data_IF_383087174732
#
_entry.id   IF_383087174732
#
_cell.length_a   1.000
_cell.length_b   1.000
_cell.length_c   1.000
_cell.angle_alpha   90.00
_cell.angle_beta   90.00
_cell.angle_gamma   90.00
#
_symmetry.space_group_name_H-M   'P 1'
#
loop_
_entity.id
_entity.type
_entity.pdbx_description
1 polymer ?
#
# COMPACT_ATOMS: atom_id res chain seq x y z
N UNK A 1 -2.49 -10.75 8.25
CA UNK A 1 -1.03 -9.56 9.05
C UNK A 1 -1.00 -11.21 9.92
N UNK A 2 0.38 -11.15 10.08
CA UNK A 2 0.94 -12.46 11.06
C UNK A 2 0.99 -12.11 12.45
N UNK A 3 0.91 -12.66 13.21
CA UNK A 3 0.38 -12.42 14.45
C UNK A 3 1.50 -12.55 15.54
N UNK A 4 2.35 -12.40 14.89
CA UNK A 4 4.13 -11.87 15.59
C UNK A 4 4.41 -10.66 15.46
N UNK A 5 5.32 -10.28 16.36
CA UNK A 5 5.81 -8.96 16.63
C UNK A 5 5.10 -8.14 17.56
N UNK A 6 5.46 -6.57 17.29
CA UNK A 6 4.53 -5.52 18.37
C UNK A 6 3.53 -5.67 18.24
N UNK A 7 2.36 -5.30 19.02
CA UNK A 7 0.97 -5.38 19.20
C UNK A 7 0.47 -3.92 18.72
N UNK A 8 1.55 -2.87 19.44
CA UNK A 8 1.64 -1.76 18.75
C UNK A 8 1.79 -0.95 17.44
N UNK A 9 2.41 -1.52 16.69
CA UNK A 9 2.90 -1.64 15.44
C UNK A 9 1.77 -2.07 14.58
N UNK A 10 1.33 -3.24 14.53
CA UNK A 10 0.43 -3.81 14.15
C UNK A 10 -1.75 -3.09 14.10
N UNK A 11 -1.41 -2.33 15.73
CA UNK A 11 -2.61 -1.01 15.34
C UNK A 11 -2.50 -0.23 14.15
N UNK A 12 -1.10 0.28 15.00
CA UNK A 12 -0.67 1.31 13.65
C UNK A 12 -0.42 1.24 12.56
N UNK A 13 -0.45 -0.12 11.91
CA UNK A 13 -0.77 -0.37 10.35
C UNK A 13 -1.81 -0.41 10.00
N UNK A 14 -3.08 -1.05 10.73
CA UNK A 14 -4.01 -1.21 10.72
C UNK A 14 -5.13 -0.16 10.74
N UNK A 15 -5.31 1.02 11.23
CA UNK A 15 -5.00 2.37 11.35
C UNK A 15 -4.83 2.84 9.87
N UNK A 16 -3.29 3.14 9.88
CA UNK A 16 -2.98 3.55 8.37
C UNK A 16 -3.47 2.64 7.13
N UNK A 17 -3.90 1.30 7.20
CA UNK A 17 -4.60 1.07 6.00
C UNK A 17 -5.72 1.58 5.96
N UNK A 18 -6.75 1.49 7.54
CA UNK A 18 -7.75 2.01 7.13
C UNK A 18 -7.89 3.59 6.23
N UNK A 19 -6.97 5.04 6.82
CA UNK A 19 -7.03 5.75 6.98
C UNK A 19 -6.80 5.44 4.86
N UNK A 20 -5.86 5.24 4.57
CA UNK A 20 -5.61 5.33 3.14
C UNK A 20 -6.85 4.75 2.70
N UNK A 21 -7.57 3.51 2.53
CA UNK A 21 -8.67 3.64 1.64
C UNK A 21 -10.21 4.22 2.21
N UNK A 22 -9.97 4.97 3.04
CA UNK A 22 -11.24 6.06 3.55
C UNK A 22 -11.09 7.25 2.67
N UNK A 23 -12.54 7.45 2.54
CA UNK A 23 -12.99 8.46 1.63
C UNK A 23 -12.71 9.77 2.63
N UNK A 24 -12.53 11.06 1.87
CA UNK A 24 -12.35 12.05 2.49
C UNK A 24 -14.22 12.64 2.68
N UNK A 25 -14.48 13.91 3.43
CA UNK A 25 -15.54 14.29 3.73
C UNK A 25 -16.17 14.99 2.37
N UNK A 26 -15.06 15.20 1.85
CA UNK A 26 -15.26 15.74 0.22
C UNK A 26 -15.69 14.59 -0.76
N UNK A 27 -15.97 13.32 -0.45
CA UNK A 27 -16.12 12.34 -1.20
C UNK A 27 -14.90 11.59 -1.87
N UNK A 28 -13.48 12.58 -2.10
CA UNK A 28 -12.49 11.68 -2.47
C UNK A 28 -11.52 11.09 -1.65
N UNK A 29 -11.66 9.70 -2.73
CA UNK A 29 -10.41 8.93 -2.23
C UNK A 29 -9.23 9.60 -1.50
N UNK A 30 -8.85 9.26 -0.11
CA UNK A 30 -7.70 9.60 0.58
C UNK A 30 -6.39 8.82 -0.30
N UNK A 31 -6.01 7.57 -0.34
CA UNK A 31 -5.45 7.13 -1.33
C UNK A 31 -6.11 6.59 -2.62
N UNK A 32 -6.36 7.06 -4.24
CA UNK A 32 -6.83 6.30 -4.88
C UNK A 32 -6.54 5.46 -5.45
N UNK A 33 -5.13 4.89 -5.42
CA UNK A 33 -4.47 3.88 -5.96
C UNK A 33 -4.62 2.72 -4.87
N UNK A 34 -4.47 2.93 -3.30
CA UNK A 34 -4.97 2.04 -2.60
C UNK A 34 -6.50 1.41 -2.64
N UNK A 35 -7.55 2.65 -2.87
CA UNK A 35 -8.64 2.12 -2.34
C UNK A 35 -9.02 1.30 -3.79
N UNK A 36 -8.96 1.92 -4.99
CA UNK A 36 -8.93 0.78 -6.21
C UNK A 36 -8.57 -0.35 -5.94
N UNK A 37 -7.54 -0.62 -5.48
CA UNK A 37 -6.85 -2.29 -5.35
C UNK A 37 -7.92 -2.61 -4.08
N UNK A 38 -8.37 -1.64 -3.23
CA UNK A 38 -9.43 -2.21 -2.11
C UNK A 38 -10.43 -2.96 -2.71
N UNK A 39 -10.78 -1.80 -3.49
CA UNK A 39 -13.01 -2.39 -3.74
C UNK A 39 -12.18 -3.46 -4.97
N UNK A 40 -11.46 -3.91 -5.88
CA UNK A 40 -10.88 -4.77 -6.79
C UNK A 40 -10.90 -5.84 -6.06
N UNK A 41 -10.23 -5.82 -4.59
CA UNK A 41 -10.20 -6.94 -3.75
C UNK A 41 -11.17 -7.52 -3.42
N UNK A 42 -12.29 -6.31 -2.95
CA UNK A 42 -13.95 -6.66 -2.56
C UNK A 42 -14.35 -7.52 -3.54
N UNK A 43 -14.31 -7.58 -4.40
CA UNK A 43 -14.78 -8.12 -5.96
C UNK A 43 -14.97 -9.44 -5.37
N UNK A 44 -13.63 -10.30 -4.83
CA UNK A 44 -13.32 -11.63 -5.00
C UNK A 44 -13.13 -12.05 -3.60
N UNK A 45 -12.73 -11.30 -2.86
CA UNK A 45 -13.03 -11.48 -1.14
C UNK A 45 -14.07 -10.94 -0.11
N UNK A 46 -13.66 -11.48 0.83
CA UNK A 46 -14.82 -10.31 1.87
C UNK A 46 -13.59 -9.40 2.65
N UNK A 47 -14.14 -8.23 2.82
CA UNK A 47 -13.53 -6.89 3.29
C UNK A 47 -12.35 -6.63 4.15
N UNK A 48 -13.02 -7.23 4.96
CA UNK A 48 -11.36 -7.92 6.02
C UNK A 48 -10.66 -8.61 5.16
N UNK A 49 -10.56 -9.76 4.54
CA UNK A 49 -9.44 -10.56 4.05
C UNK A 49 -8.98 -9.08 2.91
N UNK A 50 -9.74 -8.27 2.09
CA UNK A 50 -9.13 -7.69 1.24
C UNK A 50 -8.70 -6.38 1.85
N UNK A 51 -8.62 -5.94 2.84
CA UNK A 51 -8.23 -5.33 4.32
C UNK A 51 -7.06 -5.44 4.57
N UNK A 52 -6.46 -7.01 4.80
CA UNK A 52 -5.33 -7.85 5.18
C UNK A 52 -4.41 -7.67 4.13
N UNK A 53 -4.79 -7.73 2.24
CA UNK A 53 -3.66 -7.56 1.21
C UNK A 53 -3.56 -5.78 1.05
N UNK A 54 -4.07 -5.13 1.71
CA UNK A 54 -3.72 -3.65 1.65
C UNK A 54 -2.88 -3.12 2.93
N UNK A 55 -3.26 -3.77 3.41
CA UNK A 55 -1.57 -3.48 4.98
C UNK A 55 -0.86 -4.78 4.49
N UNK A 56 -0.62 -5.29 3.97
CA UNK A 56 0.48 -5.97 3.15
C UNK A 56 1.02 -4.73 2.45
N UNK A 57 0.57 -4.49 1.84
CA UNK A 57 1.36 -3.35 0.66
C UNK A 57 1.42 -2.11 1.06
N UNK A 58 0.50 -1.51 2.30
CA UNK A 58 1.32 -0.67 3.38
C UNK A 58 2.55 -0.57 4.10
N UNK A 59 2.80 -1.52 4.72
CA UNK A 59 3.73 -2.45 5.15
C UNK A 59 5.10 -2.30 4.37
N UNK A 60 4.92 -3.29 2.96
CA UNK A 60 5.61 -2.63 2.30
C UNK A 60 6.22 -1.10 1.41
N UNK A 61 5.37 -0.76 1.78
CA UNK A 61 5.52 0.99 1.22
C UNK A 61 6.59 1.35 2.43
N UNK A 62 6.14 1.19 3.65
CA UNK A 62 7.09 1.85 4.78
C UNK A 62 9.00 0.74 4.85
N UNK A 63 8.34 -0.12 4.80
CA UNK A 63 9.76 -0.97 4.12
C UNK A 63 10.53 -0.11 3.23
N UNK A 64 10.05 0.34 1.91
CA UNK A 64 10.66 0.64 1.02
C UNK A 64 11.05 1.94 1.05
N UNK A 65 9.99 3.10 1.66
CA UNK A 65 10.29 4.32 2.62
C UNK A 65 12.10 4.24 3.02
N UNK A 66 11.99 3.51 4.35
CA UNK A 66 13.29 3.32 5.17
C UNK A 66 14.59 2.79 4.38
N UNK A 67 14.26 1.33 3.65
CA UNK A 67 15.35 1.28 2.82
C UNK A 67 15.69 2.71 1.93
N UNK A 68 14.84 2.71 0.95
CA UNK A 68 15.44 4.05 0.18
C UNK A 68 15.91 5.64 0.50
N UNK A 69 15.37 5.64 2.40
CA UNK A 69 15.34 6.86 2.48
C UNK A 69 14.39 7.80 1.89
N UNK A 70 13.72 7.79 0.88
CA UNK A 70 13.35 8.58 -0.20
C UNK A 70 11.74 8.49 0.67
N UNK A 71 11.02 10.27 1.01
CA UNK A 71 9.67 10.48 1.05
C UNK A 71 8.46 9.79 0.03
N UNK A 72 7.39 9.02 1.11
CA UNK A 72 6.05 8.50 -0.08
C UNK A 72 5.51 9.72 -0.35
N UNK A 73 5.63 8.96 -1.84
CA UNK A 73 4.55 9.60 -3.31
C UNK A 73 3.86 8.37 -3.56
N UNK A 74 2.45 9.05 -4.16
CA UNK A 74 1.96 8.07 -4.63
C UNK A 74 2.02 8.05 -6.18
N UNK A 75 2.42 6.72 -6.61
CA UNK A 75 2.28 6.08 -7.92
C UNK A 75 1.71 5.42 -8.32
N UNK A 76 1.22 5.93 -9.69
CA UNK A 76 0.39 4.72 -10.25
C UNK A 76 1.20 3.58 -10.53
N UNK A 77 0.09 2.05 -10.40
CA UNK A 77 1.07 0.92 -11.51
C UNK A 77 1.50 0.81 -12.02
N UNK A 78 1.24 1.53 -13.25
CA UNK A 78 2.16 1.75 -14.48
C UNK A 78 3.39 2.28 -14.37
N UNK A 79 3.40 3.48 -14.00
CA UNK A 79 4.51 4.20 -13.57
C UNK A 79 5.48 3.43 -12.47
N UNK A 80 5.31 2.71 -11.84
CA UNK A 80 5.95 1.85 -10.59
C UNK A 80 6.66 0.69 -11.55
N UNK A 81 6.07 0.63 -12.69
CA UNK A 81 6.32 -0.93 -13.40
C UNK A 81 7.34 -0.33 -14.52
N UNK A 82 7.18 1.15 -14.70
CA UNK A 82 8.32 1.57 -15.42
C UNK A 82 9.08 1.76 -15.15
N UNK A 83 9.23 2.43 -13.46
CA UNK A 83 10.49 2.50 -12.73
C UNK A 83 11.20 0.87 -12.44
N UNK A 84 10.66 0.49 -12.03
CA UNK A 84 11.60 -1.29 -11.99
C UNK A 84 12.03 -1.46 -13.02
N UNK A 85 11.50 -1.63 -14.41
CA UNK A 85 11.90 -2.43 -15.48
C UNK A 85 13.45 -1.39 -15.77
N UNK A 86 13.33 0.06 -15.48
CA UNK A 86 14.06 1.41 -15.91
C UNK A 86 15.55 0.58 -14.93
N UNK A 87 15.37 0.49 -13.53
CA UNK A 87 15.98 0.14 -12.91
C UNK A 87 16.68 -0.99 -12.78
N UNK A 88 16.17 -2.26 -13.48
CA UNK A 88 16.39 -3.40 -13.68
C UNK A 88 17.42 -3.55 -14.64
N UNK A 89 17.16 -2.74 -15.94
CA UNK A 89 18.12 -2.58 -16.89
C UNK A 89 19.80 -2.12 -16.77
N UNK A 90 19.52 -1.05 -16.04
CA UNK A 90 20.18 -0.10 -15.41
C UNK A 90 21.45 -1.35 -14.70
N UNK A 91 20.88 -2.13 -13.66
CA UNK A 91 21.88 -3.04 -13.03
C UNK A 91 22.24 -4.15 -13.95
N UNK A 92 21.73 -4.53 -15.18
CA UNK A 92 22.30 -5.48 -16.08
C UNK A 92 23.27 -4.86 -17.28
N UNK A 93 23.65 -3.67 -17.81
CA UNK A 93 24.62 -3.08 -18.41
C UNK A 93 25.50 -2.56 -17.68
#
# INVERSE_FOLDING_TARGET
MSKRGSAIARRVIHTLTLQSISISRNGEAKNPVLREYYLKKCDSKPKLVAMGAVSHKVCNMIFAILRDNKPFKIIAPQEHIKQYNAAKCDIAA
#
